data_IF_031444828522
#
_entry.id   IF_031444828522
#
_cell.length_a   1.000
_cell.length_b   1.000
_cell.length_c   1.000
_cell.angle_alpha   90.00
_cell.angle_beta   90.00
_cell.angle_gamma   90.00
#
_symmetry.space_group_name_H-M   'P 1'
#
loop_
_entity.id
_entity.type
_entity.pdbx_description
1 polymer ?
#
# COMPACT_ATOMS: atom_id res chain seq x y z
N UNK A 1 12.48 14.41 -4.98
CA UNK A 1 14.18 13.95 -5.20
C UNK A 1 14.62 12.69 -4.39
N UNK A 2 14.19 12.81 -3.45
CA UNK A 2 14.53 11.68 -2.28
C UNK A 2 14.27 10.46 -2.42
N UNK A 3 13.46 10.08 -3.22
CA UNK A 3 12.70 8.68 -3.47
C UNK A 3 13.37 8.12 -5.16
N UNK A 4 14.12 9.08 -5.71
CA UNK A 4 14.54 8.11 -6.92
C UNK A 4 15.89 7.38 -6.62
N UNK A 5 16.83 7.94 -5.66
CA UNK A 5 18.20 7.29 -5.44
C UNK A 5 18.10 5.82 -4.58
N UNK A 6 17.28 5.66 -3.61
CA UNK A 6 17.11 4.33 -3.33
C UNK A 6 16.88 3.30 -4.17
N UNK A 7 16.30 3.27 -5.49
CA UNK A 7 16.17 2.51 -6.72
C UNK A 7 17.06 2.05 -7.29
N UNK A 8 18.08 2.59 -7.43
CA UNK A 8 19.86 2.41 -7.72
C UNK A 8 20.62 1.42 -6.78
N UNK A 9 20.68 1.71 -5.13
CA UNK A 9 20.97 1.29 -4.36
C UNK A 9 20.63 -0.44 -3.80
N UNK A 10 19.18 -1.35 -4.61
CA UNK A 10 18.71 -2.25 -3.81
C UNK A 10 18.59 -2.62 -5.71
N UNK A 11 19.39 -2.97 -6.11
CA UNK A 11 19.57 -3.37 -7.62
C UNK A 11 19.52 -4.89 -7.65
N UNK A 12 19.40 -5.55 -6.37
CA UNK A 12 19.22 -6.83 -6.23
C UNK A 12 17.64 -7.57 -6.17
N UNK A 13 17.53 -8.73 -6.84
CA UNK A 13 16.59 -9.66 -7.24
C UNK A 13 15.28 -9.58 -5.69
N UNK A 14 15.72 -9.65 -4.30
CA UNK A 14 14.98 -9.41 -3.41
C UNK A 14 13.60 -8.45 -3.36
N UNK A 15 13.86 -7.39 -4.01
CA UNK A 15 12.53 -6.50 -3.87
C UNK A 15 11.81 -6.89 -5.24
N UNK A 16 11.77 -7.59 -6.07
CA UNK A 16 10.90 -8.70 -6.81
C UNK A 16 10.22 -9.23 -6.24
N UNK A 17 11.02 -10.25 -5.48
CA UNK A 17 10.30 -11.56 -5.20
C UNK A 17 9.47 -11.32 -3.97
N UNK A 18 9.57 -10.03 -3.24
CA UNK A 18 8.74 -9.55 -1.87
C UNK A 18 7.07 -9.43 -2.76
N UNK A 19 7.45 -8.28 -3.77
CA UNK A 19 6.38 -7.75 -4.71
C UNK A 19 5.23 -9.16 -4.98
N UNK A 20 6.27 -10.24 -5.49
CA UNK A 20 5.68 -11.33 -6.25
C UNK A 20 4.57 -12.31 -4.93
N UNK A 21 5.21 -12.20 -3.91
CA UNK A 21 4.68 -12.87 -2.58
C UNK A 21 3.53 -11.98 -2.13
N UNK A 22 3.70 -10.49 -1.60
CA UNK A 22 2.06 -9.98 -1.30
C UNK A 22 1.39 -9.99 -2.46
N UNK A 23 1.57 -10.15 -4.47
CA UNK A 23 0.49 -10.28 -4.67
C UNK A 23 -0.23 -11.53 -4.63
N UNK A 24 0.44 -12.84 -4.10
CA UNK A 24 0.17 -13.84 -3.78
C UNK A 24 -1.08 -14.41 -3.11
N UNK A 25 -0.94 -13.22 -1.44
CA UNK A 25 -1.69 -13.41 -0.72
C UNK A 25 -2.92 -12.66 -1.11
N UNK A 26 -3.29 -11.41 -1.67
CA UNK A 26 -4.47 -10.99 -2.44
C UNK A 26 -5.10 -11.92 -3.31
N UNK A 27 -4.32 -12.67 -4.11
CA UNK A 27 -4.96 -13.57 -5.12
C UNK A 27 -5.36 -14.63 -4.07
N UNK A 28 -4.94 -15.34 -2.95
CA UNK A 28 -5.55 -16.04 -2.25
C UNK A 28 -6.49 -15.97 -1.06
N UNK A 29 -6.51 -14.55 -1.08
CA UNK A 29 -7.87 -13.69 -0.41
C UNK A 29 -9.08 -13.86 -1.40
N UNK A 30 -8.70 -13.18 -2.49
CA UNK A 30 -10.22 -13.04 -3.31
C UNK A 30 -10.39 -14.67 -4.10
N UNK A 31 -9.88 -15.37 -4.41
CA UNK A 31 -9.91 -17.04 -4.37
C UNK A 31 -10.84 -17.43 -3.33
N UNK A 32 -10.47 -17.67 -2.18
CA UNK A 32 -10.97 -17.92 -0.96
C UNK A 32 -12.80 -17.43 -0.69
N UNK A 33 -12.27 -15.61 -1.12
CA UNK A 33 -13.74 -14.96 -1.21
C UNK A 33 -14.88 -15.60 -1.99
N UNK A 34 -14.21 -15.63 -2.59
CA UNK A 34 -15.24 -16.30 -4.16
C UNK A 34 -15.87 -17.58 -3.89
N UNK A 35 -14.93 -18.74 -3.23
CA UNK A 35 -14.97 -19.84 -2.76
C UNK A 35 -15.97 -19.79 -1.67
N UNK A 36 -16.30 -18.93 -0.75
CA UNK A 36 -17.40 -18.29 0.16
C UNK A 36 -18.64 -18.30 -0.12
N UNK A 37 -18.50 -17.22 -1.56
CA UNK A 37 -20.05 -16.48 -1.92
C UNK A 37 -20.40 -18.00 -2.95
N UNK A 38 -19.95 -18.11 -3.77
CA UNK A 38 -20.27 -19.32 -4.66
C UNK A 38 -19.41 -20.81 -4.35
N UNK A 39 -20.12 -21.88 -3.48
CA UNK A 39 -19.16 -22.67 -3.19
C UNK A 39 -19.15 -23.50 -4.42
N UNK A 40 -19.84 -23.61 -5.35
CA UNK A 40 -19.87 -24.44 -6.46
C UNK A 40 -18.23 -24.18 -7.43
N UNK A 41 -17.56 -22.91 -7.25
CA UNK A 41 -16.45 -22.39 -8.09
C UNK A 41 -15.36 -23.42 -6.99
N UNK A 42 -14.37 -23.77 -7.66
CA UNK A 42 -13.34 -24.41 -7.20
C UNK A 42 -12.47 -23.69 -7.22
N UNK A 43 -11.12 -23.72 -5.82
CA UNK A 43 -9.80 -22.74 -5.74
C UNK A 43 -9.51 -22.26 -7.11
N UNK A 44 -8.73 -23.24 -7.30
CA UNK A 44 -8.40 -23.32 -8.66
C UNK A 44 -9.07 -21.72 -10.00
N UNK A 45 -10.24 -22.36 -10.05
CA UNK A 45 -10.88 -21.41 -10.79
C UNK A 45 -11.34 -20.19 -10.07
N UNK A 46 -10.89 -19.50 -8.73
CA UNK A 46 -11.21 -18.53 -8.04
C UNK A 46 -9.93 -17.99 -8.77
N UNK A 47 -8.70 -18.65 -8.44
CA UNK A 47 -7.36 -17.91 -8.62
C UNK A 47 -7.50 -17.63 -10.19
N UNK A 48 -7.81 -18.29 -11.28
CA UNK A 48 -7.85 -18.05 -12.85
C UNK A 48 -8.85 -16.47 -12.88
N UNK A 49 -9.70 -16.63 -12.10
CA UNK A 49 -10.55 -15.11 -12.70
C UNK A 49 -9.83 -14.03 -11.51
N UNK A 50 -9.32 -14.39 -10.56
CA UNK A 50 -8.16 -13.58 -10.48
C UNK A 50 -7.45 -12.36 -11.52
N UNK A 51 -6.97 -13.30 -12.38
CA UNK A 51 -6.52 -12.85 -13.63
C UNK A 51 -7.29 -11.73 -14.64
N UNK A 52 -8.53 -12.46 -14.90
CA UNK A 52 -9.48 -11.66 -15.84
C UNK A 52 -9.65 -10.29 -14.81
N UNK A 53 -10.40 -10.55 -13.11
CA UNK A 53 -10.57 -9.25 -12.87
C UNK A 53 -9.55 -7.96 -13.21
N UNK A 54 -8.11 -8.59 -12.84
CA UNK A 54 -7.00 -7.45 -12.71
C UNK A 54 -7.20 -7.27 -14.48
N UNK A 55 -7.53 -7.70 -15.30
CA UNK A 55 -7.08 -7.47 -16.42
C UNK A 55 -8.22 -6.78 -17.13
N UNK A 56 -9.86 -6.90 -16.90
CA UNK A 56 -10.71 -5.93 -16.81
C UNK A 56 -10.69 -4.66 -16.02
N UNK A 57 -10.29 -4.51 -15.00
CA UNK A 57 -9.83 -3.35 -14.56
C UNK A 57 -8.67 -2.85 -14.92
N UNK A 58 -7.64 -3.09 -16.10
CA UNK A 58 -6.65 -2.03 -16.73
C UNK A 58 -7.03 -2.13 -17.98
N UNK A 59 -8.07 -2.51 -18.89
CA UNK A 59 -9.15 -2.23 -19.55
C UNK A 59 -9.56 -1.19 -19.72
N UNK A 60 -10.13 -0.77 -18.12
CA UNK A 60 -11.06 0.47 -17.51
C UNK A 60 -9.61 1.34 -17.13
N UNK A 61 -8.84 0.96 -16.46
CA UNK A 61 -7.71 2.02 -16.36
C UNK A 61 -6.98 2.27 -17.16
N UNK A 62 -7.27 3.48 -18.15
CA UNK A 62 -6.54 4.21 -18.91
C UNK A 62 -5.36 4.52 -18.33
N UNK A 63 -4.08 4.81 -18.17
CA UNK A 63 -2.79 5.32 -17.79
C UNK A 63 -2.75 6.73 -19.03
N UNK A 64 -3.84 7.52 -19.18
CA UNK A 64 -3.97 8.92 -20.18
C UNK A 64 -3.85 9.56 -18.49
N UNK A 65 -2.82 10.53 -18.94
CA UNK A 65 -2.01 11.59 -17.43
C UNK A 65 -2.87 12.80 -17.27
N UNK A 66 -3.88 12.18 -17.47
CA UNK A 66 -5.37 13.57 -17.27
C UNK A 66 -5.70 13.12 -15.86
N UNK A 67 -5.45 14.07 -15.19
CA UNK A 67 -6.33 14.47 -13.77
C UNK A 67 -7.72 14.33 -13.41
N UNK A 68 -8.76 13.95 -14.77
CA UNK A 68 -9.61 13.30 -14.21
C UNK A 68 -9.72 11.54 -14.77
N UNK A 69 -8.89 10.86 -15.62
CA UNK A 69 -8.47 9.76 -15.25
C UNK A 69 -8.16 9.53 -13.53
N UNK A 70 -7.22 10.25 -12.91
CA UNK A 70 -7.35 9.73 -11.37
C UNK A 70 -8.17 10.03 -10.45
N UNK A 71 -9.03 10.80 -10.63
CA UNK A 71 -10.16 11.19 -9.73
C UNK A 71 -10.79 10.38 -10.09
N UNK A 72 -11.98 9.78 -10.96
CA UNK A 72 -12.54 8.67 -11.21
C UNK A 72 -12.14 7.17 -10.55
N UNK A 73 -10.56 7.35 -10.93
CA UNK A 73 -9.90 5.86 -10.51
C UNK A 73 -9.98 6.34 -8.77
N UNK A 74 -10.07 7.37 -8.19
CA UNK A 74 -9.91 7.73 -6.44
C UNK A 74 -11.26 6.98 -6.11
N UNK A 75 -12.07 8.08 -6.60
CA UNK A 75 -13.83 7.49 -6.38
C UNK A 75 -14.15 5.82 -6.20
N UNK A 76 -13.43 5.31 -7.79
CA UNK A 76 -13.50 3.69 -7.47
C UNK A 76 -13.00 3.03 -6.29
N UNK A 77 -11.96 3.64 -6.07
CA UNK A 77 -11.77 2.85 -4.78
C UNK A 77 -12.33 3.48 -3.56
N UNK A 78 -12.75 5.12 -3.17
CA UNK A 78 -13.62 5.05 -2.19
C UNK A 78 -14.61 4.02 -2.00
N UNK A 79 -15.72 3.62 -3.47
CA UNK A 79 -16.48 3.32 -3.35
C UNK A 79 -16.22 1.72 -2.97
N UNK A 80 -15.22 1.11 -2.96
CA UNK A 80 -15.10 -0.03 -2.45
C UNK A 80 -14.37 -0.13 -1.05
N UNK A 81 -13.94 0.95 -0.44
CA UNK A 81 -13.58 0.93 0.83
C UNK A 81 -14.93 1.28 1.68
N UNK A 82 -15.67 2.15 1.19
CA UNK A 82 -17.13 2.13 1.60
C UNK A 82 -17.83 1.41 1.85
N UNK A 83 -17.98 0.16 0.80
CA UNK A 83 -18.71 -0.73 0.56
C UNK A 83 -18.20 -1.57 1.58
N UNK A 84 -17.04 -2.21 1.88
CA UNK A 84 -16.19 -2.80 3.18
C UNK A 84 -16.67 -2.24 4.53
N UNK A 85 -16.72 -1.17 4.54
CA UNK A 85 -17.42 -0.78 5.65
C UNK A 85 -18.84 -0.67 6.20
N UNK A 86 -19.67 -0.65 5.12
CA UNK A 86 -20.94 -1.03 5.11
C UNK A 86 -21.44 -2.25 5.07
N UNK A 87 -20.54 -2.92 4.50
CA UNK A 87 -20.56 -4.73 5.53
C UNK A 87 -20.74 -4.87 6.62
N UNK A 88 -18.74 -4.45 7.43
CA UNK A 88 -18.94 -4.04 8.69
C UNK A 88 -19.78 -3.51 9.40
N UNK A 89 -20.41 -2.62 8.79
CA UNK A 89 -21.66 -2.15 10.13
C UNK A 89 -22.52 -3.05 10.06
N UNK A 90 -23.22 -3.37 9.09
CA UNK A 90 -24.48 -4.46 8.57
C UNK A 90 -24.58 -5.12 10.21
N UNK A 91 -22.93 -6.51 10.04
CA UNK A 91 -22.54 -7.20 10.29
C UNK A 91 -22.35 -6.72 12.29
N UNK A 92 -21.74 -5.73 12.44
CA UNK A 92 -22.05 -4.94 14.13
C UNK A 92 -23.59 -4.87 14.56
N UNK A 93 -24.34 -4.47 13.63
CA UNK A 93 -25.74 -4.27 13.85
C UNK A 93 -26.27 -5.99 14.18
N UNK A 94 -25.84 -6.63 13.86
CA UNK A 94 -26.11 -8.11 13.77
C UNK A 94 -25.99 -8.63 15.34
N UNK A 95 -24.84 -8.13 15.73
CA UNK A 95 -24.35 -8.48 16.82
C UNK A 95 -25.15 -7.92 17.88
N UNK A 96 -25.87 -8.72 18.72
CA UNK A 96 -27.05 -8.16 19.86
C UNK A 96 -26.26 -8.21 21.12
N UNK A 97 -25.18 -9.05 21.46
CA UNK A 97 -24.58 -9.43 22.47
C UNK A 97 -23.70 -8.27 23.32
N UNK A 98 -23.38 -6.98 22.65
CA UNK A 98 -22.39 -6.55 23.38
C UNK A 98 -22.77 -4.95 23.93
N UNK A 99 -22.95 -4.09 24.89
CA UNK A 99 -23.27 -3.18 25.55
C UNK A 99 -22.19 -2.17 24.83
N UNK A 100 -22.64 -1.21 24.60
CA UNK A 100 -21.29 -0.26 23.99
C UNK A 100 -20.58 0.22 24.93
N UNK A 101 -20.53 0.25 26.15
CA UNK A 101 -19.63 0.67 27.14
C UNK A 101 -18.45 -0.57 27.81
N UNK A 102 -19.17 -1.49 26.88
CA UNK A 102 -17.91 -2.71 27.19
C UNK A 102 -17.24 -2.65 25.96
N UNK A 103 -17.69 -2.57 25.01
CA UNK A 103 -16.56 -1.93 23.82
C UNK A 103 -15.74 -0.63 24.21
N UNK A 104 -16.02 0.30 24.76
CA UNK A 104 -15.12 1.57 25.18
C UNK A 104 -14.21 1.01 26.00
N UNK A 105 -14.62 0.23 27.08
CA UNK A 105 -13.72 -0.13 27.83
C UNK A 105 -12.65 -1.21 27.58
N UNK A 106 -12.91 -1.98 26.29
CA UNK A 106 -11.92 -2.57 25.59
C UNK A 106 -10.81 -2.24 24.98
N UNK A 107 -11.13 -0.30 24.90
CA UNK A 107 -10.02 0.80 24.18
C UNK A 107 -9.09 1.02 25.04
N UNK A 108 -9.56 0.97 26.34
CA UNK A 108 -8.73 1.29 27.39
C UNK A 108 -7.85 -0.16 27.88
N UNK A 109 -6.22 0.31 27.56
CA UNK A 109 -5.40 -0.61 28.15
C UNK A 109 -5.51 -1.48 29.15
N UNK A 110 -5.96 -3.00 28.94
CA UNK A 110 -5.75 -3.76 30.54
C UNK A 110 -4.46 -4.23 30.30
N UNK A 111 -4.07 -5.17 31.91
CA UNK A 111 -3.32 -5.78 32.23
C UNK A 111 -3.01 -6.97 31.60
N UNK A 112 -4.14 -7.73 30.82
CA UNK A 112 -4.22 -8.94 30.07
C UNK A 112 -3.41 -8.48 28.81
N UNK A 113 -3.30 -7.58 28.10
CA UNK A 113 -2.58 -7.15 26.96
C UNK A 113 -0.57 -7.32 27.36
N UNK A 114 -0.65 -7.48 28.77
CA UNK A 114 0.86 -7.71 29.20
C UNK A 114 1.73 -9.43 29.14
N UNK A 115 0.41 -10.45 29.34
CA UNK A 115 0.53 -11.64 28.44
C UNK A 115 1.21 -11.64 27.46
N UNK A 116 2.44 -12.72 27.14
CA UNK A 116 3.39 -12.68 26.10
C UNK A 116 2.86 -12.73 24.79
N UNK A 117 1.42 -13.66 24.94
CA UNK A 117 0.53 -14.19 23.64
C UNK A 117 -0.20 -13.12 23.32
N UNK A 118 -0.36 -11.92 23.99
CA UNK A 118 -1.20 -10.76 23.45
C UNK A 118 -0.51 -9.46 22.93
N UNK A 119 0.68 -9.65 23.45
CA UNK A 119 1.72 -9.16 22.76
C UNK A 119 1.84 -8.72 21.26
N UNK A 120 2.04 -10.40 21.39
CA UNK A 120 2.69 -10.70 19.85
C UNK A 120 1.37 -10.60 18.97
N UNK A 121 0.00 -10.90 19.23
CA UNK A 121 -1.09 -10.64 18.53
C UNK A 121 -0.90 -9.36 18.16
N UNK A 122 -1.30 -8.45 19.30
CA UNK A 122 -1.36 -7.07 18.54
C UNK A 122 -0.07 -6.08 18.20
N UNK A 123 1.16 -6.91 18.19
CA UNK A 123 2.22 -6.55 17.41
C UNK A 123 1.96 -7.20 15.57
N UNK A 124 1.59 -8.17 15.98
CA UNK A 124 1.33 -9.36 14.32
C UNK A 124 0.08 -7.94 13.39
N UNK A 125 -0.80 -7.63 14.36
CA UNK A 125 -1.92 -5.97 14.03
C UNK A 125 -1.18 -4.85 13.60
N UNK A 126 -0.23 -4.82 14.25
CA UNK A 126 0.51 -3.47 14.11
C UNK A 126 1.48 -4.04 12.84
N UNK A 127 2.14 -4.91 12.60
CA UNK A 127 2.99 -5.29 11.32
C UNK A 127 2.26 -5.44 10.27
N UNK A 128 1.08 -6.39 9.73
CA UNK A 128 0.24 -6.16 8.63
C UNK A 128 -0.60 -4.52 8.55
N UNK A 129 -0.75 -3.90 9.14
CA UNK A 129 -1.21 -2.48 9.05
C UNK A 129 -0.27 -1.67 8.07
N UNK A 130 1.09 -1.83 8.16
CA UNK A 130 2.35 -0.81 7.99
C UNK A 130 2.47 -1.73 6.54
N UNK A 131 1.76 -1.49 5.79
CA UNK A 131 2.68 -2.66 4.09
C UNK A 131 3.12 -1.29 3.76
N UNK A 132 4.22 -2.17 2.91
CA UNK A 132 4.77 -1.34 2.43
C UNK A 132 5.30 -0.50 0.86
N UNK A 133 4.38 -1.11 0.08
CA UNK A 133 3.82 -0.73 -1.09
C UNK A 133 2.48 0.68 -1.15
N UNK A 134 2.08 0.67 -0.19
CA UNK A 134 1.61 1.97 0.08
C UNK A 134 2.11 3.05 0.29
N UNK A 135 3.30 3.02 0.97
CA UNK A 135 4.46 3.96 0.84
C UNK A 135 4.95 4.50 -0.13
N UNK A 136 5.42 3.62 -1.22
CA UNK A 136 5.74 3.91 -2.34
C UNK A 136 4.22 4.54 -3.36
N UNK A 137 3.45 3.97 -3.44
CA UNK A 137 2.05 4.36 -3.76
C UNK A 137 1.75 5.75 -3.43
N UNK A 138 1.79 6.38 -2.39
CA UNK A 138 1.41 7.33 -1.68
C UNK A 138 2.64 8.01 -2.29
N UNK A 139 3.52 8.40 -2.71
CA UNK A 139 5.13 8.81 -3.53
C UNK A 139 4.62 9.14 -4.57
N UNK A 140 4.12 8.14 -5.59
CA UNK A 140 3.45 8.47 -6.88
C UNK A 140 2.08 8.97 -7.06
N UNK A 141 1.10 8.68 -6.52
CA UNK A 141 -0.26 9.90 -6.74
C UNK A 141 -0.30 10.79 -6.41
N UNK A 142 0.91 11.53 -5.46
CA UNK A 142 1.25 12.66 -5.03
C UNK A 142 1.67 13.84 -6.41
N UNK A 143 2.29 13.04 -7.16
CA UNK A 143 3.31 13.77 -8.29
C UNK A 143 2.06 14.28 -9.09
N UNK A 144 0.78 13.74 -9.76
CA UNK A 144 -0.13 14.74 -10.38
C UNK A 144 -0.74 16.23 -9.43
N UNK A 145 -1.14 15.74 -7.85
CA UNK A 145 -1.70 16.94 -7.78
C UNK A 145 -0.74 17.94 -7.43
N UNK A 146 0.84 17.78 -7.48
CA UNK A 146 1.80 18.84 -7.32
C UNK A 146 1.35 19.81 -8.63
N UNK A 147 1.13 19.17 -9.30
CA UNK A 147 1.38 19.93 -11.16
C UNK A 147 0.24 20.36 -10.97
N UNK A 148 -0.94 20.05 -10.74
CA UNK A 148 -1.98 20.64 -10.66
C UNK A 148 -2.38 21.91 -9.60
N UNK A 149 -1.28 21.71 -8.70
CA UNK A 149 -1.08 23.13 -7.42
C UNK A 149 -0.73 24.52 -8.42
N UNK A 150 0.81 23.73 -9.22
CA UNK A 150 1.45 24.33 -9.96
C UNK A 150 0.51 25.18 -11.24
N UNK A 151 -0.13 24.41 -12.21
CA UNK A 151 -0.88 24.89 -13.13
C UNK A 151 -1.88 25.95 -12.52
N UNK A 152 -2.55 25.70 -11.77
CA UNK A 152 -3.70 26.42 -11.23
C UNK A 152 -3.29 27.55 -10.35
N UNK A 153 -1.98 27.49 -10.17
CA UNK A 153 -1.50 29.10 -9.49
C UNK A 153 -0.24 29.46 -10.47
N UNK A 154 -0.47 29.33 -11.28
CA UNK A 154 0.59 29.53 -12.93
C UNK A 154 2.15 29.63 -12.45
N UNK A 155 2.30 28.99 -11.60
CA UNK A 155 3.69 28.48 -11.34
C UNK A 155 4.56 27.52 -12.41
N UNK A 156 3.79 26.86 -13.19
CA UNK A 156 4.43 26.47 -14.35
C UNK A 156 5.31 27.08 -15.45
N UNK A 157 6.83 26.33 -15.57
CA UNK A 157 7.23 27.21 -16.60
C UNK A 157 7.07 27.37 -17.79
N UNK A 158 6.67 28.36 -18.39
CA UNK A 158 6.45 29.26 -19.57
C UNK A 158 7.03 28.02 -20.76
N UNK A 159 6.34 27.24 -21.49
CA UNK A 159 6.95 26.21 -21.94
C UNK A 159 7.47 26.89 -22.93
N UNK A 160 8.59 26.63 -23.49
CA UNK A 160 9.44 27.25 -24.98
C UNK A 160 8.28 26.49 -24.86
N UNK A 161 7.80 27.23 -26.34
CA UNK A 161 6.74 27.24 -27.21
C UNK A 161 7.82 27.77 -28.61
N UNK A 162 8.59 26.55 -29.31
CA UNK A 162 8.71 25.90 -30.59
C UNK A 162 9.74 24.65 -30.77
N UNK A 163 9.28 23.67 -31.59
CA UNK A 163 9.65 22.99 -32.48
C UNK A 163 9.91 21.63 -31.78
N UNK A 164 9.31 20.76 -30.97
CA UNK A 164 9.64 19.24 -30.92
C UNK A 164 8.46 18.50 -31.61
N UNK A 165 8.38 18.29 -32.80
CA UNK A 165 7.28 17.18 -33.08
C UNK A 165 7.94 15.82 -32.70
N UNK A 166 6.67 15.17 -32.47
CA UNK A 166 6.58 14.17 -31.59
C UNK A 166 7.42 12.39 -32.53
N UNK A 167 7.93 12.56 -33.17
CA UNK A 167 8.60 11.86 -34.23
C UNK A 167 10.17 12.28 -33.96
N UNK A 168 10.53 11.21 -32.75
CA UNK A 168 11.98 10.95 -32.53
C UNK A 168 11.71 10.00 -31.15
N UNK A 169 12.72 8.82 -31.37
CA UNK A 169 12.27 7.84 -30.66
C UNK A 169 13.94 7.71 -29.71
N UNK A 170 14.27 9.03 -29.10
CA UNK A 170 14.96 9.23 -28.28
C UNK A 170 14.56 9.78 -27.03
N UNK A 171 14.24 8.87 -25.96
CA UNK A 171 14.43 9.43 -24.45
C UNK A 171 15.14 10.33 -23.94
N UNK A 172 15.34 11.80 -24.33
CA UNK A 172 15.60 12.66 -23.30
C UNK A 172 14.27 12.70 -21.98
N UNK A 173 13.95 12.11 -21.24
CA UNK A 173 12.72 12.43 -20.31
C UNK A 173 13.07 13.52 -19.65
N UNK A 174 12.51 14.77 -19.57
CA UNK A 174 12.50 15.65 -18.71
C UNK A 174 11.86 15.34 -17.64
N UNK A 175 12.20 15.37 -16.35
CA UNK A 175 11.70 15.26 -15.19
C UNK A 175 11.05 16.48 -14.29
N UNK A 176 9.86 16.55 -13.80
CA UNK A 176 9.35 17.83 -13.29
C UNK A 176 9.64 17.70 -12.06
N UNK A 177 9.94 19.09 -11.91
CA UNK A 177 10.38 19.74 -10.36
C UNK A 177 9.41 20.58 -9.80
N UNK A 178 8.63 19.99 -9.02
CA UNK A 178 7.62 20.90 -8.10
C UNK A 178 7.88 22.13 -7.68
N UNK A 179 6.57 23.69 -7.34
CA UNK A 179 7.58 24.49 -6.68
C UNK A 179 7.56 24.22 -5.22
N UNK A 180 8.10 25.37 -4.58
CA UNK A 180 7.63 25.45 -2.95
C UNK A 180 6.39 25.16 -2.43
N UNK A 181 5.77 25.85 -3.43
CA UNK A 181 3.97 26.04 -2.42
C UNK A 181 3.52 24.81 -3.13
N UNK A 182 3.48 24.11 -3.95
CA UNK A 182 3.07 22.57 -4.38
C UNK A 182 3.11 21.83 -3.62
N UNK A 183 4.91 21.63 -2.88
CA UNK A 183 5.30 20.76 -1.99
C UNK A 183 4.58 20.97 -0.83
N UNK A 184 4.94 22.53 -0.01
CA UNK A 184 4.04 22.76 1.57
C UNK A 184 2.71 22.61 1.13
N UNK A 185 2.07 22.78 0.29
CA UNK A 185 0.21 22.57 0.65
C UNK A 185 0.08 20.74 -0.01
N UNK A 186 1.00 20.22 -0.74
CA UNK A 186 0.66 19.08 -0.89
C UNK A 186 0.78 17.73 0.49
N UNK A 187 2.11 18.36 0.96
CA UNK A 187 2.74 17.80 2.36
C UNK A 187 0.96 17.74 3.60
N UNK A 188 0.93 18.66 3.71
CA UNK A 188 -0.27 19.30 4.66
C UNK A 188 -1.46 18.93 4.58
N UNK A 189 -1.79 18.60 3.32
CA UNK A 189 -3.14 18.17 2.52
C UNK A 189 -3.00 16.56 2.85
N UNK A 190 -1.67 15.67 2.47
CA UNK A 190 -1.70 14.37 2.43
C UNK A 190 -0.99 14.03 3.88
N UNK A 191 -0.84 14.75 4.37
CA UNK A 191 -0.84 14.31 5.97
C UNK A 191 -2.22 13.76 6.65
N UNK A 192 -3.35 15.66 6.67
CA UNK A 192 -4.55 15.42 6.63
C UNK A 192 -5.22 14.19 6.37
N UNK A 193 -5.39 14.21 5.19
CA UNK A 193 -6.34 12.75 4.25
C UNK A 193 -5.76 11.81 5.09
N UNK A 194 -4.20 11.41 5.05
CA UNK A 194 -4.33 9.53 5.82
C UNK A 194 -4.36 9.68 7.04
N UNK A 195 -3.98 11.07 7.70
CA UNK A 195 -4.26 10.59 9.13
C UNK A 195 -5.78 10.48 9.19
N UNK A 196 -6.83 11.29 8.58
CA UNK A 196 -8.06 10.83 8.69
C UNK A 196 -8.91 9.51 8.25
N UNK A 197 -7.86 9.32 7.20
CA UNK A 197 -8.20 8.44 6.53
C UNK A 197 -8.07 6.80 7.34
N UNK A 198 -7.18 6.89 7.85
CA UNK A 198 -6.31 5.46 9.11
C UNK A 198 -7.33 5.94 10.17
N UNK A 199 -7.76 7.19 10.58
CA UNK A 199 -8.60 7.18 12.12
C UNK A 199 -9.79 6.58 12.14
N UNK A 200 -10.24 7.35 10.83
CA UNK A 200 -11.62 6.76 10.35
C UNK A 200 -11.95 5.28 10.12
N UNK A 201 -11.55 4.93 8.66
CA UNK A 201 -12.05 3.93 8.24
C UNK A 201 -11.10 3.09 8.52
N UNK A 202 -9.63 3.04 8.47
CA UNK A 202 -8.60 1.85 9.06
C UNK A 202 -9.13 1.30 10.38
N UNK A 203 -8.80 2.51 11.47
CA UNK A 203 -9.58 2.10 12.51
C UNK A 203 -10.64 1.15 13.26
N UNK A 204 -11.80 2.21 12.13
CA UNK A 204 -13.26 1.13 12.41
C UNK A 204 -13.36 0.04 11.76
N UNK A 205 -13.00 -0.64 10.74
CA UNK A 205 -12.82 -1.77 10.00
C UNK A 205 -11.65 -2.20 10.80
N UNK A 206 -11.40 -2.36 11.14
CA UNK A 206 -10.06 -2.77 12.46
C UNK A 206 -10.63 -3.04 13.68
N UNK A 207 -11.50 -1.78 14.32
CA UNK A 207 -12.17 -2.68 15.84
C UNK A 207 -13.65 -3.60 15.05
N UNK A 208 -13.92 -3.19 14.17
CA UNK A 208 -14.96 -3.64 13.90
C UNK A 208 -14.87 -5.41 13.46
N UNK A 209 -13.73 -5.52 12.30
CA UNK A 209 -13.14 -6.65 13.06
C UNK A 209 -13.00 -7.83 14.08
N UNK A 210 -12.07 -6.90 15.36
CA UNK A 210 -11.76 -7.53 16.27
C UNK A 210 -13.03 -7.67 17.06
N UNK A 211 -14.16 -6.76 17.12
CA UNK A 211 -15.53 -6.78 17.81
C UNK A 211 -15.95 -8.33 17.41
N UNK A 212 -16.43 -8.66 15.84
CA UNK A 212 -16.68 -9.71 14.73
C UNK A 212 -16.28 -10.48 15.67
N UNK A 213 -14.74 -10.69 15.67
CA UNK A 213 -14.17 -11.52 16.43
C UNK A 213 -14.31 -12.42 17.78
N UNK A 214 -14.62 -11.30 18.26
CA UNK A 214 -14.65 -11.65 19.56
C UNK A 214 -16.27 -11.85 20.26
N UNK A 215 -17.05 -11.54 19.45
CA UNK A 215 -18.82 -12.14 19.21
C UNK A 215 -19.13 -13.44 19.07
N UNK A 216 -18.17 -14.12 18.28
CA UNK A 216 -18.63 -15.23 17.22
C UNK A 216 -17.23 -16.97 18.23
N UNK A 217 -15.74 -15.74 18.45
CA UNK A 217 -15.22 -16.60 18.80
C UNK A 217 -14.64 -16.91 20.22
N UNK A 218 -15.35 -16.18 21.25
CA UNK A 218 -15.04 -16.02 22.72
C UNK A 218 -15.64 -17.39 22.60
N UNK A 219 -15.02 -17.72 24.06
CA UNK A 219 -14.77 -19.20 24.61
C UNK A 219 -14.78 -20.76 23.79
N UNK A 220 -15.04 -20.31 22.54
CA UNK A 220 -14.60 -21.54 21.48
C UNK A 220 -13.14 -22.30 21.80
N UNK A 221 -13.51 -23.58 22.02
CA UNK A 221 -11.91 -24.24 21.74
C UNK A 221 -11.24 -24.20 20.19
N UNK A 222 -12.30 -24.24 19.25
CA UNK A 222 -12.61 -24.74 18.23
C UNK A 222 -11.79 -23.06 17.24
N UNK A 223 -11.43 -21.93 18.08
CA UNK A 223 -11.62 -20.88 17.77
C UNK A 223 -9.40 -20.56 17.81
N UNK A 224 -9.16 -20.77 18.37
CA UNK A 224 -7.53 -20.54 18.19
C UNK A 224 -6.95 -21.15 16.77
N UNK A 225 -7.11 -22.30 15.86
CA UNK A 225 -6.74 -22.40 14.67
C UNK A 225 -8.00 -22.08 13.70
N UNK A 226 -8.54 -21.33 13.97
CA UNK A 226 -10.48 -20.93 12.73
C UNK A 226 -9.23 -19.92 11.77
N UNK A 227 -8.99 -20.85 10.44
CA UNK A 227 -8.70 -20.51 9.37
C UNK A 227 -9.91 -19.40 8.99
N UNK A 228 -9.46 -18.86 7.68
CA UNK A 228 -10.62 -17.45 7.13
C UNK A 228 -11.91 -18.28 6.71
N UNK A 229 -12.04 -19.73 6.43
CA UNK A 229 -13.19 -20.60 6.09
C UNK A 229 -13.77 -20.97 7.61
N UNK A 230 -13.12 -21.58 8.25
CA UNK A 230 -13.67 -21.94 9.77
C UNK A 230 -14.38 -20.05 10.55
N UNK A 231 -13.83 -19.01 10.01
CA UNK A 231 -14.63 -17.83 10.99
C UNK A 231 -15.49 -17.53 9.63
N UNK A 232 -15.61 -18.22 8.69
CA UNK A 232 -17.10 -17.81 8.03
C UNK A 232 -17.96 -18.42 8.41
N UNK A 233 -17.36 -19.79 8.68
CA UNK A 233 -18.77 -20.49 9.37
C UNK A 233 -18.75 -20.59 10.57
N UNK A 234 -18.29 -19.98 11.68
CA UNK A 234 -18.49 -19.62 12.77
C UNK A 234 -19.28 -18.28 12.76
N UNK A 235 -19.04 -17.78 11.74
CA UNK A 235 -20.00 -16.43 11.85
C UNK A 235 -21.85 -16.80 10.95
N UNK A 236 -21.70 -17.30 10.12
CA UNK A 236 -21.92 -18.37 9.55
C UNK A 236 -23.73 -18.79 10.97
N UNK A 237 -23.21 -19.68 11.43
CA UNK A 237 -23.51 -20.67 12.56
C UNK A 237 -23.66 -19.37 14.42
N UNK A 238 -23.17 -18.60 14.26
CA UNK A 238 -22.97 -17.94 15.28
C UNK A 238 -23.79 -17.07 15.67
N UNK A 239 -24.09 -16.11 14.39
CA UNK A 239 -24.64 -14.75 13.92
C UNK A 239 -26.15 -14.80 13.31
N UNK A 240 -25.50 -14.98 11.96
CA UNK A 240 -26.60 -15.72 11.23
C UNK A 240 -26.02 -16.19 9.35
N UNK A 241 -26.65 -16.84 8.64
CA UNK A 241 -26.12 -17.40 7.73
C UNK A 241 -25.74 -15.68 6.73
N UNK A 242 -26.50 -14.84 6.99
CA UNK A 242 -26.34 -13.85 5.78
C UNK A 242 -25.14 -12.70 6.65
N UNK A 243 -24.94 -13.30 7.97
CA UNK A 243 -23.28 -12.35 8.06
C UNK A 243 -21.94 -13.05 7.87
N UNK A 244 -22.50 -14.40 7.26
CA UNK A 244 -21.47 -15.07 6.85
C UNK A 244 -21.28 -14.82 4.93
N UNK A 245 -22.57 -14.76 4.39
CA UNK A 245 -22.51 -13.73 3.36
C UNK A 245 -21.75 -12.59 2.86
N UNK A 246 -22.47 -12.20 4.03
CA UNK A 246 -21.57 -10.55 4.17
C UNK A 246 -20.32 -10.40 4.31
N UNK A 247 -19.24 -11.51 4.92
CA UNK A 247 -18.37 -11.25 5.16
C UNK A 247 -16.85 -11.91 4.05
N UNK A 248 -17.93 -12.76 3.33
CA UNK A 248 -17.32 -13.18 2.08
C UNK A 248 -17.44 -11.93 0.89
N UNK A 249 -18.40 -11.51 0.68
CA UNK A 249 -19.09 -10.07 -0.17
C UNK A 249 -17.84 -8.97 0.72
N UNK A 250 -17.59 -9.05 1.84
CA UNK A 250 -16.31 -8.16 2.29
C UNK A 250 -14.94 -8.29 2.12
N UNK A 251 -14.76 -9.51 2.44
CA UNK A 251 -13.51 -9.81 1.98
C UNK A 251 -13.02 -9.89 0.14
N UNK A 252 -14.39 -10.55 -0.72
CA UNK A 252 -14.18 -10.57 -1.59
C UNK A 252 -13.80 -9.12 -2.54
N UNK A 253 -14.54 -7.48 -2.18
CA UNK A 253 -14.41 -6.44 -2.55
C UNK A 253 -12.82 -5.55 -1.77
N UNK A 254 -12.96 -6.35 -0.84
CA UNK A 254 -10.96 -5.59 -0.09
C UNK A 254 -10.32 -6.61 -0.94
N UNK A 255 -10.69 -7.61 -1.85
CA UNK A 255 -9.40 -8.44 -2.28
C UNK A 255 -9.59 -7.39 -3.44
N UNK A 256 -10.95 -7.18 -4.42
CA UNK A 256 -10.51 -6.03 -5.30
C UNK A 256 -9.53 -5.24 -5.08
N UNK A 257 -9.85 -4.25 -4.22
CA UNK A 257 -9.69 -2.91 -3.94
C UNK A 257 -7.72 -3.42 -3.55
N UNK A 258 -7.14 -4.17 -3.00
CA UNK A 258 -5.81 -4.52 -2.46
C UNK A 258 -5.32 -4.69 -3.57
N UNK A 259 -5.44 -4.97 -5.22
CA UNK A 259 -4.31 -5.67 -6.14
C UNK A 259 -4.76 -4.23 -7.19
N UNK A 260 -5.85 -3.43 -7.43
CA UNK A 260 -5.42 -2.38 -8.01
C UNK A 260 -4.67 -1.30 -7.02
N UNK A 261 -4.33 -1.27 -5.93
CA UNK A 261 -3.42 -0.56 -5.19
C UNK A 261 -2.15 -1.38 -5.94
N UNK A 262 -1.64 -2.69 -5.40
CA UNK A 262 -0.61 -3.77 -5.97
C UNK A 262 0.09 -3.16 -6.85
N UNK A 263 -1.20 -3.38 -8.07
CA UNK A 263 -0.33 -2.90 -8.88
C UNK A 263 0.14 -1.43 -9.28
N UNK A 264 -0.62 -1.00 -9.06
CA UNK A 264 -0.20 0.30 -9.23
C UNK A 264 1.45 0.44 -8.94
N UNK A 265 1.79 0.04 -7.28
CA UNK A 265 2.77 0.27 -7.00
C UNK A 265 3.78 -0.53 -7.61
N UNK A 266 3.36 -1.96 -7.79
CA UNK A 266 4.08 -2.89 -8.66
C UNK A 266 4.79 -1.66 -9.62
N UNK A 267 3.71 -0.77 -10.33
CA UNK A 267 4.37 -0.51 -11.68
C UNK A 267 5.27 0.61 -11.79
N UNK A 268 4.96 1.45 -10.34
CA UNK A 268 5.96 2.45 -10.32
C UNK A 268 7.04 2.19 -9.58
N UNK A 269 7.39 1.03 -9.04
CA UNK A 269 8.38 0.40 -8.14
C UNK A 269 9.09 -0.15 -9.75
N UNK A 270 8.57 -0.81 -10.69
CA UNK A 270 9.34 -1.43 -12.02
C UNK A 270 9.65 -0.50 -12.57
N UNK A 271 8.92 0.41 -12.61
CA UNK A 271 9.53 1.83 -14.18
C UNK A 271 10.57 2.08 -12.95
N UNK A 272 11.04 2.50 -11.74
CA UNK A 272 11.97 2.92 -11.31
C UNK A 272 13.03 1.90 -11.17
N UNK A 273 12.82 0.97 -10.42
CA UNK A 273 14.00 0.08 -10.47
C UNK A 273 14.81 -0.61 -11.55
N UNK A 274 13.89 -1.42 -12.35
CA UNK A 274 14.26 -1.88 -13.62
C UNK A 274 14.59 -1.09 -14.76
N UNK A 275 13.72 -0.10 -15.47
CA UNK A 275 13.84 0.48 -16.23
C UNK A 275 13.23 -0.02 -17.77
N UNK A 276 12.10 -1.16 -17.48
CA UNK A 276 11.53 -1.83 -18.17
C UNK A 276 10.92 -1.49 -19.04
N UNK A 277 10.95 -1.26 -20.63
CA UNK A 277 10.15 -1.00 -21.48
C UNK A 277 8.82 -1.46 -21.53
N UNK A 278 8.53 -2.52 -21.47
CA UNK A 278 7.76 -3.63 -21.86
C UNK A 278 6.29 -2.91 -21.73
N UNK A 279 5.58 -2.56 -22.52
CA UNK A 279 4.25 -2.22 -22.39
C UNK A 279 3.28 -2.58 -21.17
N UNK A 280 2.48 -1.59 -20.47
CA UNK A 280 2.28 -1.50 -19.06
C UNK A 280 1.24 -2.97 -18.74
N UNK A 281 0.70 -2.66 -19.93
CA UNK A 281 -0.99 -4.43 -19.58
C UNK A 281 0.35 -5.98 -19.70
N UNK A 282 1.34 -5.52 -20.74
CA UNK A 282 1.88 -6.77 -21.00
C UNK A 282 2.83 -6.94 -19.83
N UNK A 283 3.14 -6.20 -18.50
CA UNK A 283 4.08 -6.03 -17.37
C UNK A 283 3.31 -6.68 -16.60
N UNK A 284 1.43 -6.13 -16.67
CA UNK A 284 0.86 -6.95 -15.45
C UNK A 284 0.77 -7.81 -15.37
N UNK A 285 0.40 -8.55 -16.87
CA UNK A 285 -0.31 -9.98 -17.17
C UNK A 285 1.19 -10.95 -16.63
N UNK A 286 2.03 -10.25 -17.02
CA UNK A 286 3.73 -11.14 -16.61
C UNK A 286 3.75 -11.40 -14.48
N UNK A 287 3.87 -9.90 -14.41
CA UNK A 287 3.89 -10.09 -12.76
C UNK A 287 2.80 -10.91 -11.87
N UNK A 288 1.47 -11.20 -12.83
CA UNK A 288 0.29 -11.69 -12.27
C UNK A 288 0.40 -13.28 -12.41
N UNK A 289 1.15 -13.65 -13.63
CA UNK A 289 1.09 -15.09 -13.87
C UNK A 289 2.23 -15.72 -12.86
N UNK A 290 3.23 -15.21 -12.67
CA UNK A 290 4.33 -15.44 -11.59
C UNK A 290 3.78 -15.41 -10.68
N UNK A 291 3.18 -14.44 -9.90
CA UNK A 291 2.68 -14.52 -8.74
C UNK A 291 1.02 -15.77 -8.46
N UNK A 292 0.21 -15.72 -9.25
CA UNK A 292 -0.80 -16.84 -9.25
C UNK A 292 -0.29 -18.43 -9.70
N UNK A 293 0.56 -18.57 -10.23
CA UNK A 293 1.11 -19.84 -10.62
C UNK A 293 1.55 -20.67 -9.17
N UNK A 294 2.46 -20.53 -8.29
CA UNK A 294 2.15 -20.96 -7.22
C UNK A 294 0.94 -21.21 -6.06
N UNK A 295 -0.08 -19.98 -6.03
CA UNK A 295 -1.23 -20.29 -5.42
C UNK A 295 -2.06 -21.49 -6.41
N UNK A 296 -2.26 -21.45 -7.93
CA UNK A 296 -2.84 -22.48 -8.45
C UNK A 296 -2.39 -24.17 -7.99
N UNK A 297 -0.79 -23.98 -8.45
CA UNK A 297 -0.07 -25.61 -7.66
C UNK A 297 -0.70 -26.01 -6.25
N UNK A 298 -0.76 -24.84 -5.33
CA UNK A 298 -1.02 -25.11 -4.14
C UNK A 298 -2.55 -25.44 -4.03
N UNK A 299 -3.36 -24.63 -4.37
CA UNK A 299 -4.72 -25.39 -4.52
C UNK A 299 -5.29 -26.37 -5.56
N UNK A 300 -4.21 -26.77 -6.03
CA UNK A 300 -4.53 -28.11 -6.68
C UNK A 300 -4.13 -29.25 -6.21
N UNK A 301 -3.40 -29.17 -5.85
CA UNK A 301 -2.64 -30.13 -5.36
C UNK A 301 -2.85 -30.37 -3.54
N UNK A 302 -3.23 -29.56 -2.79
CA UNK A 302 -2.97 -29.11 -1.05
C UNK A 302 -4.67 -28.75 -1.11
N UNK A 303 -5.26 -28.29 -1.63
CA UNK A 303 -6.74 -27.49 -1.43
C UNK A 303 -6.60 -26.06 -0.14
N UNK A 304 -7.33 -26.28 0.59
CA UNK A 304 -8.11 -25.49 1.41
C UNK A 304 -7.08 -25.06 2.29
N UNK A 305 -6.16 -26.20 2.65
CA UNK A 305 -5.19 -26.04 4.01
C UNK A 305 -3.84 -25.25 3.56
N UNK A 306 -3.67 -26.30 2.11
CA UNK A 306 -2.41 -25.61 1.60
C UNK A 306 -2.40 -24.11 1.15
N UNK A 307 -3.82 -23.63 1.04
CA UNK A 307 -3.64 -22.10 0.56
C UNK A 307 -3.51 -21.49 2.33
N UNK A 308 -4.18 -21.73 3.07
CA UNK A 308 -3.88 -20.96 4.33
C UNK A 308 -2.73 -21.37 4.92
N UNK A 309 -1.94 -22.19 4.46
CA UNK A 309 -0.57 -22.00 5.58
C UNK A 309 0.44 -21.35 4.08
N UNK A 310 0.10 -21.26 3.00
CA UNK A 310 0.82 -20.01 2.14
C UNK A 310 0.64 -18.78 2.51
N UNK A 311 -0.91 -18.53 2.52
CA UNK A 311 -1.09 -16.98 2.94
C UNK A 311 -0.34 -16.92 4.46
N UNK A 312 -0.08 -17.52 5.68
CA UNK A 312 0.45 -17.38 6.41
C UNK A 312 1.49 -17.26 6.22
N UNK A 313 2.53 -18.01 5.54
CA UNK A 313 4.04 -17.97 4.89
C UNK A 313 4.59 -16.80 4.27
N UNK A 314 3.47 -16.27 3.97
CA UNK A 314 3.94 -14.74 3.23
C UNK A 314 3.39 -13.58 4.23
N UNK A 315 2.53 -13.68 4.94
CA UNK A 315 2.96 -12.63 6.58
C UNK A 315 3.74 -12.71 6.77
N UNK A 316 4.95 -13.87 7.24
CA UNK A 316 5.91 -14.21 7.74
C UNK A 316 7.11 -13.61 6.80
N UNK A 317 6.57 -14.00 5.56
CA UNK A 317 7.63 -13.07 4.67
C UNK A 317 7.74 -11.88 4.40
N UNK A 318 6.40 -11.17 4.70
CA UNK A 318 6.34 -9.95 4.78
C UNK A 318 7.09 -8.99 6.08
N UNK A 319 6.94 -9.81 6.44
CA UNK A 319 7.28 -9.28 8.35
C UNK A 319 8.98 -8.96 8.27
N UNK A 320 9.74 -10.14 7.77
CA UNK A 320 11.07 -9.99 6.98
C UNK A 320 11.20 -8.68 6.33
N UNK A 321 10.94 -8.85 5.23
CA UNK A 321 10.74 -7.53 4.09
C UNK A 321 10.72 -6.27 4.80
N UNK A 322 9.61 -5.76 5.86
CA UNK A 322 9.29 -4.69 6.40
C UNK A 322 10.63 -3.89 6.75
N UNK A 323 11.49 -3.99 7.90
CA UNK A 323 12.60 -3.47 8.41
C UNK A 323 13.19 -3.04 7.50
N UNK A 324 14.02 -3.91 6.10
CA UNK A 324 14.92 -3.71 4.65
C UNK A 324 14.28 -2.72 4.09
N UNK A 325 12.72 -2.02 4.21
CA UNK A 325 12.16 -1.57 3.18
C UNK A 325 12.00 0.17 4.03
N UNK A 326 12.05 0.14 5.08
CA UNK A 326 11.45 0.88 5.78
C UNK A 326 13.08 1.88 6.95
N UNK A 327 14.09 1.33 6.96
CA UNK A 327 15.28 1.62 6.97
C UNK A 327 15.76 3.03 6.37
N UNK A 328 15.88 2.37 4.91
CA UNK A 328 16.09 3.63 3.69
C UNK A 328 15.49 4.72 3.80
N UNK A 329 14.07 4.26 3.60
CA UNK A 329 13.10 5.84 4.08
C UNK A 329 13.34 6.61 4.92
N UNK A 330 13.44 6.04 6.29
CA UNK A 330 13.56 6.89 7.80
C UNK A 330 15.37 7.51 7.27
N UNK A 331 16.33 6.78 6.90
CA UNK A 331 17.52 7.43 6.40
C UNK A 331 17.26 8.31 5.38
N UNK A 332 16.62 8.61 4.64
CA UNK A 332 16.12 9.64 3.41
C UNK A 332 15.83 10.68 3.84
N UNK A 333 15.01 10.36 4.89
CA UNK A 333 13.99 11.40 5.22
C UNK A 333 14.25 12.69 6.44
N UNK A 334 15.27 11.84 7.07
CA UNK A 334 16.23 12.44 8.41
C UNK A 334 17.62 13.20 7.29
N UNK A 335 17.94 13.32 6.40
CA UNK A 335 19.10 13.55 5.80
C UNK A 335 18.99 15.01 5.20
N UNK A 336 19.68 16.00 5.47
CA UNK A 336 19.45 17.30 4.78
C UNK A 336 20.02 17.09 3.13
N UNK A 337 20.85 16.07 2.48
CA UNK A 337 21.33 16.12 1.38
C UNK A 337 20.08 15.52 0.61
N UNK A 338 18.79 15.27 1.21
CA UNK A 338 18.10 14.38 0.13
C UNK A 338 17.03 15.49 0.29
N UNK A 339 16.36 15.99 1.25
CA UNK A 339 15.52 16.54 1.60
C UNK A 339 15.45 18.27 1.49
N UNK A 340 16.23 18.68 0.53
CA UNK A 340 16.08 20.31 0.15
C UNK A 340 15.53 20.30 -0.60
N UNK A 341 14.87 21.59 -0.74
CA UNK A 341 13.89 21.97 -2.03
C UNK A 341 14.51 23.48 -2.55
N UNK A 342 15.00 23.72 -3.60
CA UNK A 342 15.53 24.61 -4.24
C UNK A 342 14.31 25.87 -4.67
N UNK A 343 14.23 27.00 -3.77
CA UNK A 343 12.77 27.84 -4.05
C UNK A 343 12.74 28.39 -5.36
N UNK A 344 11.37 28.86 -5.71
CA UNK A 344 11.57 29.24 -7.19
C UNK A 344 10.21 28.46 -7.99
N UNK A 345 9.67 28.84 -8.65
CA UNK A 345 9.06 28.52 -9.76
C UNK A 345 9.13 26.66 -10.45
N UNK A 346 7.95 26.30 -11.02
CA UNK A 346 7.98 24.88 -11.27
C UNK A 346 9.08 24.96 -12.54
N UNK A 347 10.16 23.71 -12.49
CA UNK A 347 11.10 23.67 -13.66
C UNK A 347 11.26 22.43 -13.93
N UNK A 348 11.34 21.98 -15.50
CA UNK A 348 11.77 20.65 -15.92
C UNK A 348 13.17 20.71 -16.05
N UNK A 349 13.72 19.31 -15.56
CA UNK A 349 15.15 19.02 -15.93
C UNK A 349 15.36 17.43 -16.48
N UNK A 350 16.38 18.13 -17.55
CA UNK A 350 16.63 16.96 -18.62
C UNK A 350 17.06 15.39 -17.91
N UNK A 351 16.92 14.88 -18.34
CA UNK A 351 18.45 13.44 -18.00
C UNK A 351 19.10 13.49 -18.90
N UNK A 352 20.49 13.38 -18.90
CA UNK A 352 21.46 13.35 -19.26
C UNK A 352 23.00 14.94 -19.72
N UNK A 353 21.97 16.13 -18.85
CA UNK A 353 22.71 16.73 -19.10
C UNK A 353 23.24 17.07 -17.42
N UNK A 354 24.23 16.09 -17.26
CA UNK A 354 25.21 16.55 -15.85
C UNK A 354 25.50 17.71 -16.07
N UNK A 355 25.02 18.99 -16.42
CA UNK A 355 24.88 20.42 -16.04
C UNK A 355 25.17 20.71 -14.41
N UNK A 356 26.64 20.21 -14.27
CA UNK A 356 27.13 21.03 -13.41
C UNK A 356 27.99 22.84 -14.47
N UNK A 357 27.64 22.92 -15.77
CA UNK A 357 27.81 23.83 -16.59
C UNK A 357 26.63 24.47 -17.30
N UNK A 358 25.62 24.73 -17.20
CA UNK A 358 24.55 25.52 -17.12
C UNK A 358 23.56 25.95 -16.47
N UNK A 359 24.73 26.06 -15.11
CA UNK A 359 23.99 26.87 -14.06
C UNK A 359 24.92 28.45 -14.22
N UNK A 360 25.86 28.12 -14.96
CA UNK A 360 27.29 29.23 -15.35
C UNK A 360 26.94 30.50 -16.22
N UNK A 361 26.21 30.65 -17.28
CA UNK A 361 25.91 31.76 -17.95
C UNK A 361 24.54 32.63 -17.28
N UNK A 362 24.48 32.56 -16.15
CA UNK A 362 23.76 33.95 -16.02
C UNK A 362 24.85 34.59 -14.76
N UNK A 363 25.78 35.14 -14.61
CA UNK A 363 26.86 35.55 -13.52
C UNK A 363 26.33 36.48 -12.89
N UNK A 364 25.69 36.35 -11.97
CA UNK A 364 25.41 37.21 -10.61
C UNK A 364 24.37 36.66 -9.37
N UNK A 365 23.94 35.45 -9.66
CA UNK A 365 23.11 34.90 -8.86
C UNK A 365 23.32 33.75 -7.60
N UNK A 366 24.55 33.08 -8.37
CA UNK A 366 25.19 31.67 -7.80
C UNK A 366 25.63 31.52 -6.45
N UNK A 367 25.59 32.49 -5.52
CA UNK A 367 25.84 32.79 -4.19
C UNK A 367 24.49 32.98 -3.62
N UNK A 368 23.21 33.39 -4.41
CA UNK A 368 21.81 33.71 -3.72
C UNK A 368 21.43 32.48 -3.96
N UNK A 369 21.82 31.72 -4.91
CA UNK A 369 20.41 30.46 -4.89
C UNK A 369 20.78 29.64 -3.83
N UNK A 370 22.44 29.36 -3.61
CA UNK A 370 23.11 28.68 -2.50
C UNK A 370 22.13 28.90 -1.06
N UNK A 371 22.30 30.19 -0.99
CA UNK A 371 21.51 30.67 0.59
C UNK A 371 19.95 30.43 1.06
N UNK A 372 19.31 30.15 -0.51
CA UNK A 372 17.73 30.06 -0.20
C UNK A 372 17.49 28.20 -0.23
N UNK A 373 18.27 27.63 -0.22
CA UNK A 373 17.95 26.26 0.10
C UNK A 373 17.32 25.85 1.30
N UNK A 374 15.95 25.70 0.90
CA UNK A 374 15.04 25.28 2.11
C UNK A 374 14.83 23.69 2.70
N UNK A 375 15.75 23.77 3.69
CA UNK A 375 15.74 22.30 4.57
C UNK A 375 14.26 21.77 4.69
N UNK A 376 13.54 20.60 4.25
CA UNK A 376 12.29 20.19 4.45
C UNK A 376 12.76 18.89 5.16
N UNK A 377 13.84 18.91 6.20
CA UNK A 377 14.20 17.62 6.87
C UNK A 377 13.05 17.63 7.72
N UNK A 378 12.38 16.47 8.31
CA UNK A 378 11.89 15.76 9.17
C UNK A 378 12.69 16.26 10.96
N UNK A 379 12.02 16.50 11.60
CA UNK A 379 12.57 17.30 13.15
C UNK A 379 13.35 16.39 14.00
N UNK A 380 13.92 16.89 14.47
CA UNK A 380 14.91 15.85 15.40
C UNK A 380 13.91 14.63 16.63
N UNK A 381 13.09 15.29 16.86
CA UNK A 381 12.46 14.39 17.71
C UNK A 381 11.12 13.15 16.70
N UNK A 382 10.55 14.11 15.40
CA UNK A 382 10.09 12.60 14.35
C UNK A 382 11.03 11.59 13.86
N UNK A 383 12.59 12.35 14.22
CA UNK A 383 13.49 10.72 13.91
C UNK A 383 13.60 10.28 14.96
N UNK A 384 13.60 10.54 15.90
CA UNK A 384 13.74 9.74 16.96
C UNK A 384 13.15 9.03 17.09
N UNK A 385 11.45 9.06 17.01
CA UNK A 385 10.29 8.63 16.89
C UNK A 385 10.10 7.53 15.98
N UNK A 386 10.27 7.75 14.88
CA UNK A 386 10.36 6.93 13.72
C UNK A 386 11.16 6.08 13.85
N UNK A 387 12.90 6.26 14.19
CA UNK A 387 13.67 5.61 14.66
C UNK A 387 12.94 4.43 15.88
N UNK A 388 12.70 4.66 16.98
CA UNK A 388 12.24 3.99 17.62
C UNK A 388 10.95 2.91 17.32
N UNK A 389 9.85 3.23 16.67
CA UNK A 389 9.33 2.45 16.05
C UNK A 389 9.66 1.76 14.73
N UNK A 390 10.80 1.79 14.26
CA UNK A 390 11.29 1.16 13.39
C UNK A 390 12.12 -0.26 14.12
N UNK A 391 12.85 0.29 14.86
CA UNK A 391 13.70 -0.74 16.00
C UNK A 391 12.32 -1.84 17.09
N UNK A 392 11.24 -1.11 17.64
CA UNK A 392 10.23 -1.69 17.97
C UNK A 392 9.70 -2.93 17.19
N UNK A 393 9.64 -2.59 15.69
CA UNK A 393 8.76 -3.28 15.07
C UNK A 393 9.76 -4.44 14.55
N UNK A 394 11.23 -4.03 13.99
CA UNK A 394 12.05 -4.91 13.48
C UNK A 394 12.58 -6.17 15.28
N UNK A 395 12.16 -5.50 16.28
CA UNK A 395 12.92 -6.41 16.76
C UNK A 395 11.32 -7.25 17.34
N UNK A 396 10.39 -6.91 17.47
CA UNK A 396 8.72 -7.96 17.43
C UNK A 396 8.95 -9.18 15.76
N UNK A 397 9.53 -8.24 14.74
CA UNK A 397 9.21 -9.37 13.61
C UNK A 397 10.47 -10.35 13.36
N UNK A 398 11.21 -9.99 14.74
CA UNK A 398 12.36 -11.26 14.81
C UNK A 398 12.08 -11.78 15.95
N UNK A 399 11.10 -11.97 16.66
CA UNK A 399 10.40 -12.53 17.81
C UNK A 399 9.43 -13.33 17.20
N UNK A 400 8.56 -12.91 16.40
CA UNK A 400 7.50 -13.48 15.93
C UNK A 400 8.17 -14.61 14.90
N UNK A 401 9.14 -14.40 14.30
CA UNK A 401 9.67 -15.00 13.52
C UNK A 401 10.62 -16.33 14.45
N UNK A 402 11.07 -15.89 15.51
CA UNK A 402 11.64 -17.12 16.06
C UNK A 402 10.55 -17.73 16.93
N UNK A 403 9.57 -17.60 17.38
CA UNK A 403 8.47 -17.99 17.96
C UNK A 403 7.72 -19.10 16.98
N UNK A 404 6.74 -18.45 16.08
CA UNK A 404 6.30 -18.92 14.50
C UNK A 404 7.19 -19.95 14.37
N UNK A 405 8.18 -20.59 14.24
CA UNK A 405 9.59 -20.96 14.05
C UNK A 405 9.55 -22.51 14.51
N UNK A 406 8.93 -22.26 16.05
CA UNK A 406 8.33 -23.35 16.54
C UNK A 406 7.52 -24.07 16.68
#
# INVERSE_FOLDING_TARGET
MAQLHPIRLCRGCHHCHGYSRVLTDRVIGFAIALNLLIPQVPLVAGCAISIIDVMVILLFYRPEGSMKGLRYFEMFIISLVLAVVFCFCIQMSLIRVTTPGEVFKGYLPSKSLIESEAIYQACGILGVTVMPHSLYLGSGIVQPRLREYDERSRLLPRQLTSGYSVLDDGIDKGYYVPSLGAIKHSLTVSILELAISLFTFALFVSSAILMVAGASLYNNPDALDADIFGIHDLLSKSISPTAGIIFALALLLSGVSAGIVCTIAGQMVSEGSLNWKIKPWLRRLVTRSISITPSIIIAGAVGRSGLNTALNGSQVALSIILPFVTAPLIYFTCRDKYMTVHPGRARWRMAGRDDESEVDQVIGEGAELERQRVKMTNSWYTAILAVLIWLFMSIMNVANLVFLGK
#
